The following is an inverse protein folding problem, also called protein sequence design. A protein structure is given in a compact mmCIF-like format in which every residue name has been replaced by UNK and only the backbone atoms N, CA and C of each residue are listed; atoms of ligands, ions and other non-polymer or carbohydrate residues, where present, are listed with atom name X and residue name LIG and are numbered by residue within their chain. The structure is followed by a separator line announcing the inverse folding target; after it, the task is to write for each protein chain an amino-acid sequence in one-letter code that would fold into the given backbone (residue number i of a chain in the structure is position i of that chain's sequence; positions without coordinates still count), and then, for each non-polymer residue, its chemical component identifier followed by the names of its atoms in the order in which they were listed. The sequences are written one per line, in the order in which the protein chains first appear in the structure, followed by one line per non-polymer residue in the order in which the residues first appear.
data_IF_265173560975
#
_entry.id   IF_265173560975
#
_cell.length_a   1.000
_cell.length_b   1.000
_cell.length_c   1.000
_cell.angle_alpha   90.00
_cell.angle_beta   90.00
_cell.angle_gamma   90.00
#
_symmetry.space_group_name_H-M   'P 1'
#
loop_
_entity.id
_entity.type
_entity.pdbx_description
1 polymer ?
#
# COMPACT_ATOMS: atom_id res chain seq x y z
N UNK A 1 -7.52 24.86 -65.33
CA UNK A 1 -6.43 25.80 -64.30
C UNK A 1 -6.90 24.80 -62.75
N UNK A 2 -5.79 24.36 -62.47
CA UNK A 2 -6.07 23.28 -60.88
C UNK A 2 -5.52 23.86 -59.83
N UNK A 3 -6.56 24.12 -58.89
CA UNK A 3 -5.78 24.20 -57.69
C UNK A 3 -6.48 23.29 -56.79
N UNK A 4 -6.03 22.56 -55.89
CA UNK A 4 -6.26 21.66 -55.02
C UNK A 4 -6.47 21.57 -53.40
N UNK A 5 -7.39 21.74 -52.49
CA UNK A 5 -7.34 22.07 -51.46
C UNK A 5 -8.68 21.28 -50.72
N UNK A 6 -8.24 20.15 -50.55
CA UNK A 6 -9.13 19.17 -49.57
C UNK A 6 -8.39 18.14 -49.05
N UNK A 7 -7.22 18.12 -48.07
CA UNK A 7 -6.76 16.91 -47.45
C UNK A 7 -6.24 17.83 -46.42
N UNK A 8 -6.87 18.18 -45.31
CA UNK A 8 -6.42 18.25 -43.71
C UNK A 8 -7.19 17.22 -43.21
N UNK A 9 -7.46 15.82 -43.32
CA UNK A 9 -7.82 15.22 -43.10
C UNK A 9 -7.15 15.08 -41.16
N UNK A 10 -8.27 15.13 -40.44
CA UNK A 10 -7.77 15.46 -39.12
C UNK A 10 -6.74 14.27 -38.25
N UNK A 11 -6.11 13.93 -38.09
CA UNK A 11 -5.98 12.69 -36.99
C UNK A 11 -6.23 13.00 -35.51
N UNK A 12 -7.38 13.10 -35.54
CA UNK A 12 -7.45 13.21 -33.95
C UNK A 12 -7.41 11.87 -33.60
N UNK A 13 -6.32 12.07 -32.71
CA UNK A 13 -5.81 10.97 -31.93
C UNK A 13 -6.73 10.11 -30.85
N UNK A 14 -6.99 8.54 -31.44
CA UNK A 14 -7.90 7.89 -30.31
C UNK A 14 -6.99 7.59 -29.23
N UNK A 15 -7.14 8.17 -27.92
CA UNK A 15 -6.92 7.70 -26.70
C UNK A 15 -7.30 6.97 -26.01
N UNK A 16 -7.35 6.25 -25.99
CA UNK A 16 -8.00 5.31 -25.09
C UNK A 16 -8.23 5.49 -23.83
N UNK A 17 -9.99 6.11 -23.39
CA UNK A 17 -10.37 6.19 -22.20
C UNK A 17 -9.69 5.53 -20.82
N UNK A 18 -8.60 5.41 -20.51
CA UNK A 18 -8.39 5.05 -19.23
C UNK A 18 -9.65 4.60 -18.08
N UNK A 19 -10.36 3.23 -18.02
CA UNK A 19 -11.24 3.32 -17.03
C UNK A 19 -10.98 3.37 -15.67
N UNK A 20 -11.57 3.94 -14.99
CA UNK A 20 -11.35 4.04 -13.54
C UNK A 20 -12.02 2.76 -12.98
N UNK A 21 -11.19 2.29 -11.88
CA UNK A 21 -10.86 1.11 -11.42
C UNK A 21 -12.30 1.55 -9.98
N UNK A 22 -13.26 0.78 -10.00
CA UNK A 22 -14.52 0.95 -8.89
C UNK A 22 -14.30 0.13 -8.12
N UNK A 23 -13.69 0.34 -6.93
CA UNK A 23 -13.84 -0.34 -5.80
C UNK A 23 -15.22 -0.19 -4.85
N UNK A 24 -15.55 -1.62 -4.38
CA UNK A 24 -16.61 -1.83 -3.39
C UNK A 24 -16.32 -2.06 -1.68
N UNK A 25 -16.82 -1.17 -1.28
CA UNK A 25 -16.28 -1.57 0.38
C UNK A 25 -17.13 -2.96 0.39
N UNK A 26 -15.96 -4.08 0.98
CA UNK A 26 -16.13 -5.46 1.67
C UNK A 26 -16.72 -5.50 2.79
N UNK A 27 -15.52 -5.08 3.95
CA UNK A 27 -15.29 -5.20 5.02
C UNK A 27 -14.83 -4.24 5.58
N UNK A 28 -15.13 -3.81 6.80
CA UNK A 28 -13.71 -3.54 7.76
C UNK A 28 -13.19 -4.53 8.93
N UNK A 29 -12.03 -4.27 9.30
CA UNK A 29 -11.65 -5.46 10.29
C UNK A 29 -10.89 -4.53 11.51
N UNK A 30 -12.04 -4.69 12.99
CA UNK A 30 -11.22 -3.49 13.65
C UNK A 30 -10.30 -4.16 14.13
N UNK A 31 -9.39 -3.23 14.32
CA UNK A 31 -8.04 -3.38 14.71
C UNK A 31 -7.93 -3.21 16.29
N UNK A 32 -8.16 -1.97 17.19
CA UNK A 32 -8.51 -1.36 17.72
C UNK A 32 -6.96 -0.36 18.76
N UNK A 33 -6.97 -0.50 19.23
CA UNK A 33 -5.53 0.64 20.05
C UNK A 33 -5.42 2.09 19.66
N UNK A 34 -4.43 2.63 20.48
CA UNK A 34 -4.48 4.14 20.14
C UNK A 34 -3.13 4.20 19.09
N UNK A 35 -2.88 5.42 18.71
CA UNK A 35 -2.33 5.81 17.65
C UNK A 35 -2.30 5.82 16.05
N UNK A 36 -1.18 5.92 15.82
CA UNK A 36 -1.10 6.37 13.95
C UNK A 36 -1.35 5.32 13.31
N UNK A 37 -1.42 4.89 12.09
CA UNK A 37 -1.18 3.89 10.96
C UNK A 37 -0.57 4.23 9.80
N UNK A 38 0.40 2.90 9.47
CA UNK A 38 1.56 3.46 9.09
C UNK A 38 1.10 2.83 7.51
N UNK A 39 2.54 2.17 6.67
CA UNK A 39 2.60 1.03 5.99
C UNK A 39 2.00 -0.65 6.18
N UNK A 40 1.48 -0.87 5.32
CA UNK A 40 1.08 -2.47 6.00
C UNK A 40 1.74 -3.23 4.58
N UNK A 41 1.68 -4.59 4.81
CA UNK A 41 2.37 -5.61 4.11
C UNK A 41 1.46 -7.04 4.00
N UNK A 42 1.65 -7.85 2.86
CA UNK A 42 0.58 -8.98 2.36
C UNK A 42 1.61 -10.19 2.09
N UNK A 43 1.65 -11.08 3.44
CA UNK A 43 2.17 -12.00 2.69
C UNK A 43 0.98 -13.29 2.45
N UNK A 44 0.69 -12.92 1.04
CA UNK A 44 0.37 -13.67 -0.18
C UNK A 44 0.24 -15.61 0.23
N UNK A 45 0.93 -16.16 0.87
CA UNK A 45 1.46 -17.24 1.10
C UNK A 45 0.61 -18.17 1.99
N UNK A 46 0.94 -16.92 3.78
CA UNK A 46 0.78 -17.29 4.50
C UNK A 46 -0.87 -17.10 4.87
N UNK A 47 -1.41 -16.02 4.37
CA UNK A 47 -2.36 -15.05 4.19
C UNK A 47 -2.60 -14.57 5.43
N UNK A 48 -1.20 -14.00 5.87
CA UNK A 48 -1.47 -12.84 7.20
C UNK A 48 -0.90 -11.18 6.01
N UNK A 49 -2.25 -10.24 7.02
CA UNK A 49 -1.90 -8.71 6.76
C UNK A 49 -0.57 -8.61 7.63
N UNK A 50 0.34 -7.28 7.85
CA UNK A 50 1.02 -7.15 8.75
C UNK A 50 1.30 -5.38 8.67
N UNK A 51 0.29 -4.95 9.45
CA UNK A 51 0.23 -3.59 9.82
C UNK A 51 1.02 -2.60 10.74
N UNK A 52 1.62 -1.81 10.00
CA UNK A 52 2.37 -0.88 11.35
C UNK A 52 1.48 0.26 11.74
N UNK A 53 1.36 -0.05 13.40
CA UNK A 53 0.41 0.87 14.33
C UNK A 53 1.25 1.51 15.79
N UNK A 54 1.30 2.61 15.35
CA UNK A 54 1.95 3.31 16.58
C UNK A 54 3.53 2.61 16.96
N UNK A 55 3.93 2.07 17.46
CA UNK A 55 5.09 1.06 18.16
C UNK A 55 5.14 -0.33 18.19
N UNK A 56 3.83 -0.90 17.12
CA UNK A 56 4.02 -2.26 16.87
C UNK A 56 3.51 -2.70 15.61
N UNK A 57 3.96 -3.82 15.15
CA UNK A 57 2.91 -4.45 13.94
C UNK A 57 1.84 -5.27 14.52
N UNK A 58 0.59 -5.05 14.09
CA UNK A 58 -0.48 -5.97 14.07
C UNK A 58 -0.39 -6.87 12.89
N UNK A 59 -0.87 -8.08 13.39
CA UNK A 59 -0.98 -9.47 12.24
C UNK A 59 -2.03 -9.79 12.40
N UNK A 60 -2.63 -9.66 11.01
CA UNK A 60 -4.05 -9.99 10.65
C UNK A 60 -4.14 -11.30 9.94
N UNK A 61 -4.75 -12.06 10.20
CA UNK A 61 -5.39 -13.57 9.14
C UNK A 61 -6.22 -12.97 8.24
N UNK A 62 -6.00 -13.00 7.05
CA UNK A 62 -6.81 -12.69 5.83
C UNK A 62 -7.68 -14.44 5.14
N UNK A 63 -7.66 -15.23 6.62
CA UNK A 63 -8.63 -16.11 5.99
C UNK A 63 -9.93 -15.89 7.05
N UNK A 64 -9.56 -15.67 8.07
CA UNK A 64 -10.84 -15.19 9.58
C UNK A 64 -10.94 -13.80 9.50
N UNK A 65 -10.18 -12.85 8.74
CA UNK A 65 -10.50 -11.57 8.52
C UNK A 65 -10.32 -11.04 10.10
N UNK A 66 -9.31 -11.53 10.92
CA UNK A 66 -9.02 -11.10 12.56
C UNK A 66 -7.59 -10.66 12.99
N UNK A 67 -7.65 -10.05 14.05
CA UNK A 67 -6.12 -10.08 14.72
C UNK A 67 -5.55 -11.36 15.06
N UNK A 68 -4.63 -12.03 14.90
CA UNK A 68 -4.19 -12.83 15.62
C UNK A 68 -2.65 -12.65 16.32
N UNK A 69 -2.26 -10.92 16.24
CA UNK A 69 -1.10 -10.95 17.10
C UNK A 69 -0.44 -9.67 16.98
N UNK A 70 0.67 -9.37 17.62
CA UNK A 70 1.24 -8.48 17.78
C UNK A 70 2.45 -8.34 17.64
N UNK A 71 3.38 -7.65 17.58
CA UNK A 71 4.91 -7.65 17.48
C UNK A 71 5.04 -6.57 18.00
N UNK A 72 5.37 -6.18 19.07
CA UNK A 72 5.66 -5.35 20.44
C UNK A 72 7.40 -4.32 19.33
N UNK A 73 7.75 -3.47 20.73
CA UNK A 73 8.57 -2.84 21.06
C UNK A 73 9.55 -2.41 19.86
N UNK A 74 8.48 -2.17 18.84
CA UNK A 74 8.57 -1.34 17.49
C UNK A 74 8.48 0.45 17.71
N UNK A 75 9.62 1.08 18.24
CA UNK A 75 9.05 2.25 18.54
C UNK A 75 10.01 3.23 17.06
N UNK A 76 8.83 3.78 16.17
CA UNK A 76 9.50 4.26 15.23
C UNK A 76 8.81 3.73 13.26
N UNK A 77 7.73 2.38 14.00
CA UNK A 77 8.29 1.23 12.89
C UNK A 77 7.24 2.12 11.95
N UNK A 78 7.44 2.35 10.68
CA UNK A 78 6.83 2.68 9.57
C UNK A 78 6.55 1.57 8.60
N UNK A 79 7.53 0.19 8.33
CA UNK A 79 7.10 -0.32 7.23
C UNK A 79 7.68 -2.02 8.35
N UNK A 80 7.24 -2.97 7.39
CA UNK A 80 7.32 -4.44 7.48
C UNK A 80 7.52 -5.38 6.53
N UNK A 81 8.68 -6.31 5.98
CA UNK A 81 8.96 -6.35 4.73
C UNK A 81 8.71 -8.30 5.14
N UNK A 82 8.77 -9.08 4.17
CA UNK A 82 8.71 -10.53 4.39
C UNK A 82 9.90 -10.68 3.63
N UNK A 83 10.85 -11.74 4.04
CA UNK A 83 11.59 -12.30 3.36
C UNK A 83 11.29 -13.48 2.99
N UNK A 84 10.30 -14.04 2.09
CA UNK A 84 9.98 -15.61 2.39
C UNK A 84 10.54 -16.82 1.72
N UNK A 85 12.05 -16.61 1.39
CA UNK A 85 12.82 -17.30 0.60
C UNK A 85 14.05 -17.66 1.75
N UNK A 86 14.13 -17.00 2.89
CA UNK A 86 15.04 -17.23 3.94
C UNK A 86 14.45 -17.73 5.21
N UNK A 87 13.03 -17.46 5.29
CA UNK A 87 12.35 -17.59 6.60
C UNK A 87 12.38 -16.25 7.76
N UNK A 88 13.00 -15.03 7.15
CA UNK A 88 13.33 -13.98 7.69
C UNK A 88 12.40 -13.15 7.90
N UNK A 89 11.77 -12.01 8.58
CA UNK A 89 11.30 -10.81 8.21
C UNK A 89 12.13 -9.55 8.97
N UNK A 90 12.28 -8.42 7.61
CA UNK A 90 12.83 -7.59 8.31
C UNK A 90 11.78 -6.06 8.69
N UNK A 91 11.96 -5.42 9.48
CA UNK A 91 11.48 -4.05 10.07
C UNK A 91 11.98 -3.27 9.61
N UNK A 92 11.36 -2.02 8.68
CA UNK A 92 11.52 -1.06 7.73
C UNK A 92 11.52 0.15 9.31
N UNK A 93 12.42 0.88 9.65
CA UNK A 93 12.68 2.18 10.14
C UNK A 93 13.16 3.21 9.38
N UNK A 94 12.13 4.32 9.17
CA UNK A 94 12.32 5.43 8.41
C UNK A 94 12.88 6.46 9.54
N UNK A 95 13.61 6.57 10.53
CA UNK A 95 13.69 8.05 11.54
C UNK A 95 14.16 9.00 10.28
N UNK A 96 13.65 9.60 9.75
CA UNK A 96 13.76 11.52 9.35
C UNK A 96 14.46 11.97 10.62
N UNK A 97 15.78 12.09 11.09
CA UNK A 97 15.71 12.81 11.80
C UNK A 97 16.15 14.76 11.08
N UNK A 98 15.09 15.01 11.59
CA UNK A 98 14.79 16.17 11.43
C UNK A 98 15.99 17.15 11.90
N UNK A 99 16.98 17.20 11.47
CA UNK A 99 17.88 18.35 12.38
C UNK A 99 17.18 19.87 12.32
N UNK A 100 16.64 20.04 13.23
CA UNK A 100 16.61 21.12 13.51
C UNK A 100 17.13 22.56 12.70
N UNK A 101 16.00 22.60 11.48
CA UNK A 101 15.99 23.98 10.81
C UNK A 101 15.62 25.35 12.12
N UNK A 102 16.42 25.98 12.48
CA UNK A 102 16.74 27.59 13.05
C UNK A 102 16.41 28.16 12.00
#
# INVERSE_FOLDING_TARGET
MKQRWLIGLVLLASMPAMEAQSFKFLKSIPVGGEGGWDYLSVDAKARKLYVAHATKIVIVDLTSDKVVGEIGDTPGVHGFAIASRLRQTSIADSRVTEKNRK
#
